data_IF_941720710406
#
_entry.id   IF_941720710406
#
_cell.length_a   1.000
_cell.length_b   1.000
_cell.length_c   1.000
_cell.angle_alpha   90.00
_cell.angle_beta   90.00
_cell.angle_gamma   90.00
#
_symmetry.space_group_name_H-M   'P 1'
#
loop_
_entity.id
_entity.type
_entity.pdbx_description
1 polymer ?
#
# COMPACT_ATOMS: atom_id res chain seq x y z
N UNK A 1 -36.93 -17.20 24.47
CA UNK A 1 -35.53 -17.56 24.16
C UNK A 1 -34.87 -16.89 23.66
N UNK A 2 -33.66 -16.65 24.21
CA UNK A 2 -32.39 -16.01 23.99
C UNK A 2 -32.04 -16.10 23.02
N UNK A 3 -31.77 -15.51 21.86
CA UNK A 3 -31.14 -15.61 21.12
C UNK A 3 -29.58 -15.48 21.46
N UNK A 4 -29.03 -16.21 21.49
CA UNK A 4 -27.47 -16.43 21.48
C UNK A 4 -26.78 -15.64 19.58
N UNK A 5 -26.55 -14.56 19.79
CA UNK A 5 -26.18 -14.30 18.52
C UNK A 5 -24.35 -14.44 18.68
N UNK A 6 -23.93 -15.50 17.52
CA UNK A 6 -22.72 -16.07 18.08
C UNK A 6 -21.46 -14.62 17.41
N UNK A 7 -21.36 -13.58 18.96
CA UNK A 7 -20.50 -12.46 18.38
C UNK A 7 -19.10 -13.31 18.13
N UNK A 8 -18.87 -13.61 16.89
CA UNK A 8 -17.35 -14.17 16.07
C UNK A 8 -16.59 -13.14 16.70
N UNK A 9 -15.71 -13.69 17.65
CA UNK A 9 -14.77 -12.79 18.02
C UNK A 9 -13.17 -12.86 17.42
N UNK A 10 -12.66 -12.06 16.80
CA UNK A 10 -11.65 -12.02 15.87
C UNK A 10 -10.76 -12.13 16.92
N UNK A 11 -9.89 -12.83 16.74
CA UNK A 11 -8.50 -13.37 17.33
C UNK A 11 -7.39 -12.68 17.06
N UNK A 12 -6.53 -11.73 18.33
CA UNK A 12 -5.43 -11.20 17.36
C UNK A 12 -4.54 -11.74 18.20
N UNK A 13 -3.46 -11.96 17.36
CA UNK A 13 -1.59 -12.30 17.71
C UNK A 13 -1.06 -11.21 17.46
N UNK A 14 0.12 -12.07 18.15
CA UNK A 14 1.34 -10.74 18.18
C UNK A 14 2.40 -11.37 17.75
N UNK A 15 3.04 -10.66 16.86
CA UNK A 15 4.62 -11.15 16.45
C UNK A 15 5.84 -11.12 18.09
N UNK A 16 6.91 -11.99 17.44
CA UNK A 16 7.62 -11.57 18.25
C UNK A 16 8.24 -10.27 17.37
N UNK A 17 9.26 -9.79 18.64
CA UNK A 17 10.12 -8.50 17.95
C UNK A 17 11.03 -8.81 16.94
N UNK A 18 10.86 -7.87 15.99
CA UNK A 18 12.03 -7.78 14.79
C UNK A 18 12.83 -6.61 14.69
N UNK A 19 14.02 -6.75 13.66
CA UNK A 19 14.23 -4.92 13.47
C UNK A 19 13.27 -4.30 12.52
N UNK A 20 13.40 -3.41 13.30
CA UNK A 20 12.41 -2.05 11.98
C UNK A 20 13.06 -2.06 10.86
N UNK A 21 11.94 -2.06 9.72
CA UNK A 21 12.49 -2.31 8.14
C UNK A 21 12.47 -0.61 8.42
N UNK A 22 11.97 0.74 8.73
CA UNK A 22 11.75 1.98 8.65
C UNK A 22 12.23 2.64 8.92
N UNK A 23 13.06 2.37 10.52
CA UNK A 23 13.67 3.04 11.26
C UNK A 23 15.18 2.11 11.93
N UNK A 24 16.33 2.66 11.49
CA UNK A 24 17.31 1.59 12.04
C UNK A 24 17.27 2.23 13.58
N UNK A 25 18.21 1.02 13.52
CA UNK A 25 18.12 0.66 15.51
C UNK A 25 16.72 0.87 16.22
N UNK A 26 15.76 0.34 15.93
CA UNK A 26 14.50 0.49 16.50
C UNK A 26 13.83 -1.26 15.99
N UNK A 27 13.24 -1.60 17.11
CA UNK A 27 11.90 -2.69 16.68
C UNK A 27 10.67 -2.46 16.41
N UNK A 28 10.62 -3.80 15.60
CA UNK A 28 8.86 -3.89 15.40
C UNK A 28 8.34 -4.97 15.87
N UNK A 29 6.85 -5.10 16.05
CA UNK A 29 5.84 -5.71 16.35
C UNK A 29 4.78 -5.55 15.77
N UNK A 30 4.01 -6.63 15.10
CA UNK A 30 2.79 -6.42 14.87
C UNK A 30 1.77 -6.90 15.43
N UNK A 31 0.82 -6.63 15.95
CA UNK A 31 -0.77 -7.36 16.04
C UNK A 31 -1.66 -7.75 14.49
N UNK A 32 -2.11 -8.56 14.29
CA UNK A 32 -2.43 -9.16 13.09
C UNK A 32 -4.08 -10.20 13.80
N UNK A 33 -5.19 -10.36 12.59
CA UNK A 33 -6.00 -10.91 12.33
C UNK A 33 -6.18 -11.37 11.22
N UNK A 34 -6.61 -12.99 11.27
CA UNK A 34 -7.19 -13.70 10.23
C UNK A 34 -8.47 -12.47 9.55
N UNK A 35 -8.45 -12.56 8.36
CA UNK A 35 -9.94 -12.16 7.48
C UNK A 35 -10.51 -13.27 7.49
N UNK A 36 -12.22 -13.84 8.47
CA UNK A 36 -12.85 -14.44 7.44
C UNK A 36 -13.34 -14.88 6.35
N UNK A 37 -13.14 -15.69 5.57
CA UNK A 37 -13.63 -15.70 4.42
C UNK A 37 -15.11 -15.20 3.58
N UNK A 38 -15.86 -15.39 4.84
CA UNK A 38 -17.71 -15.01 4.80
C UNK A 38 -17.52 -13.59 4.58
N UNK A 39 -17.12 -12.72 5.86
CA UNK A 39 -17.46 -11.57 6.24
C UNK A 39 -15.72 -10.44 6.08
N UNK A 40 -15.14 -10.92 5.18
CA UNK A 40 -13.50 -10.43 4.80
C UNK A 40 -13.76 -8.95 4.82
N UNK A 41 -14.75 -8.74 3.52
CA UNK A 41 -14.61 -7.05 2.87
C UNK A 41 -15.18 -6.56 4.01
N UNK A 42 -16.36 -6.69 5.23
CA UNK A 42 -16.64 -6.11 6.35
C UNK A 42 -15.52 -5.98 7.35
N UNK A 43 -15.27 -6.89 7.99
CA UNK A 43 -13.97 -6.99 8.94
C UNK A 43 -12.82 -6.26 8.42
N UNK A 44 -12.54 -6.11 7.34
CA UNK A 44 -11.32 -5.42 6.22
C UNK A 44 -11.42 -3.87 6.48
N UNK A 45 -12.87 -3.38 5.88
CA UNK A 45 -13.47 -2.43 6.05
C UNK A 45 -13.44 -1.76 7.97
N UNK A 46 -13.85 -2.50 8.64
CA UNK A 46 -13.97 -2.14 9.94
C UNK A 46 -12.46 -1.77 10.82
N UNK A 47 -11.45 -2.95 10.24
CA UNK A 47 -9.47 -2.87 10.72
C UNK A 47 -9.50 -1.92 10.09
N UNK A 48 -9.41 -1.16 8.74
CA UNK A 48 -8.61 -0.27 7.91
C UNK A 48 -8.83 1.00 8.88
N UNK A 49 -10.09 1.14 9.46
CA UNK A 49 -10.77 2.40 9.95
C UNK A 49 -9.82 2.94 11.50
N UNK A 50 -9.21 1.69 12.04
CA UNK A 50 -8.61 1.81 12.82
C UNK A 50 -7.29 1.46 13.21
N UNK A 51 -6.56 1.59 11.65
CA UNK A 51 -5.51 1.83 11.02
C UNK A 51 -4.63 0.33 10.95
N UNK A 52 -5.41 -0.60 10.80
CA UNK A 52 -4.84 -1.88 10.24
C UNK A 52 -4.71 -2.15 8.84
N UNK A 53 -3.67 -2.59 8.22
CA UNK A 53 -3.27 -3.21 6.78
C UNK A 53 -3.73 -4.61 6.53
N UNK A 54 -4.32 -4.65 5.30
CA UNK A 54 -4.23 -6.14 4.50
C UNK A 54 -2.89 -6.71 3.79
N UNK A 55 -2.48 -7.81 4.34
CA UNK A 55 -1.96 -8.70 3.43
C UNK A 55 -2.32 -10.08 3.15
N UNK A 56 -2.85 -10.69 1.99
CA UNK A 56 -3.58 -11.64 1.93
C UNK A 56 -4.85 -11.72 2.65
N UNK A 57 -4.92 -12.83 3.39
CA UNK A 57 -5.97 -13.20 4.62
C UNK A 57 -6.00 -12.55 5.72
N UNK A 58 -4.73 -11.73 5.83
CA UNK A 58 -4.48 -11.14 7.01
C UNK A 58 -4.81 -9.64 7.40
N UNK A 59 -4.89 -9.07 8.43
CA UNK A 59 -5.09 -7.38 8.30
C UNK A 59 -3.83 -7.44 10.00
N UNK A 60 -2.89 -6.83 9.68
CA UNK A 60 -2.00 -6.19 10.76
C UNK A 60 -1.74 -4.81 10.67
N UNK A 61 -1.26 -4.51 12.35
CA UNK A 61 -0.86 -3.03 12.26
C UNK A 61 0.23 -3.10 13.73
N UNK A 62 1.16 -2.26 13.15
CA UNK A 62 2.23 -1.53 14.37
C UNK A 62 1.58 -1.60 15.61
N UNK A 63 2.50 -2.50 16.39
CA UNK A 63 2.00 -2.93 18.10
C UNK A 63 3.92 -2.49 18.61
N UNK A 64 4.90 -1.91 18.09
CA UNK A 64 5.97 -1.68 19.18
C UNK A 64 5.93 -1.03 20.52
N UNK A 65 6.19 -1.46 21.19
CA UNK A 65 6.46 -1.16 22.56
C UNK A 65 7.15 0.14 23.01
N UNK A 66 7.82 0.79 22.24
CA UNK A 66 8.32 2.24 22.60
C UNK A 66 8.60 2.86 21.55
N UNK A 67 7.91 2.55 20.42
CA UNK A 67 7.91 3.44 19.37
C UNK A 67 6.12 3.62 18.78
N UNK A 68 5.59 4.31 18.43
CA UNK A 68 4.05 4.84 17.47
C UNK A 68 4.66 5.16 16.24
N UNK A 69 5.95 5.59 15.70
CA UNK A 69 6.09 6.36 14.72
C UNK A 69 4.99 5.82 13.30
N UNK A 70 4.90 4.17 13.33
CA UNK A 70 3.97 4.33 11.84
C UNK A 70 2.82 4.87 11.85
N UNK A 71 2.00 5.93 11.31
CA UNK A 71 0.76 6.45 11.12
C UNK A 71 -0.07 5.96 10.18
N UNK A 72 -1.01 5.56 10.14
CA UNK A 72 -2.02 5.35 8.83
C UNK A 72 -2.60 6.16 8.45
N UNK A 73 -2.30 6.74 6.43
CA UNK A 73 -2.58 7.53 6.08
C UNK A 73 -3.44 7.38 4.69
N UNK A 74 -4.18 8.51 5.06
CA UNK A 74 -5.24 8.27 3.45
C UNK A 74 -5.61 9.93 2.62
N UNK A 75 -5.67 9.96 2.25
CA UNK A 75 -6.62 11.46 1.27
C UNK A 75 -7.65 11.89 1.13
N UNK A 76 -7.80 12.76 1.90
CA UNK A 76 -9.60 12.59 1.73
C UNK A 76 -9.63 13.09 0.14
N UNK A 77 -10.51 12.26 -0.71
CA UNK A 77 -10.32 12.33 -2.12
C UNK A 77 -11.30 13.70 -2.72
N UNK A 78 -12.61 13.83 -1.89
CA UNK A 78 -13.64 15.11 -2.11
C UNK A 78 -13.16 16.23 -2.40
N UNK A 79 -11.82 16.42 -1.11
CA UNK A 79 -11.29 17.93 -0.97
C UNK A 79 -10.03 17.94 -1.92
N UNK A 80 -9.60 17.15 -2.26
CA UNK A 80 -8.32 16.77 -2.76
C UNK A 80 -8.44 17.59 -3.97
N UNK A 81 -7.47 19.01 -4.03
CA UNK A 81 -7.14 19.93 -5.01
C UNK A 81 -5.53 19.84 -5.38
N UNK A 82 -5.73 19.26 -6.23
CA UNK A 82 -4.34 19.24 -7.74
C UNK A 82 -3.81 20.50 -7.10
N UNK A 83 -2.59 20.42 -6.87
CA UNK A 83 -1.14 21.38 -7.10
C UNK A 83 -1.09 21.46 -8.41
N UNK A 84 -0.29 22.43 -8.93
CA UNK A 84 0.60 22.76 -10.26
C UNK A 84 1.43 21.07 -10.92
N UNK A 85 2.15 21.21 -9.99
CA UNK A 85 3.16 19.67 -10.27
C UNK A 85 2.25 18.41 -10.00
N UNK A 86 1.00 18.24 -9.35
CA UNK A 86 0.55 16.77 -9.49
C UNK A 86 -0.34 16.94 -11.24
N UNK A 87 -0.85 18.12 -11.31
CA UNK A 87 -1.60 18.27 -12.41
C UNK A 87 -0.41 18.40 -13.75
N UNK A 88 0.76 18.38 -13.69
CA UNK A 88 1.76 17.72 -14.65
C UNK A 88 1.99 16.65 -14.70
N UNK A 89 2.03 16.01 -13.86
CA UNK A 89 2.48 13.88 -13.43
C UNK A 89 1.26 13.41 -14.22
N UNK A 90 -0.25 14.33 -13.74
CA UNK A 90 -1.40 13.64 -14.37
C UNK A 90 -1.39 13.62 -15.98
N UNK A 91 -1.04 14.55 -16.65
CA UNK A 91 -1.12 15.39 -17.70
C UNK A 91 0.03 14.49 -18.84
N UNK A 92 1.19 14.20 -18.22
CA UNK A 92 2.40 13.44 -18.82
C UNK A 92 1.83 11.82 -18.92
N UNK A 93 1.03 11.51 -18.59
CA UNK A 93 0.42 10.25 -18.28
C UNK A 93 -0.89 9.94 -19.17
N UNK A 94 -1.69 10.81 -19.90
CA UNK A 94 -2.30 10.65 -20.74
C UNK A 94 -2.55 9.76 -21.90
N UNK A 95 -1.05 9.22 -22.43
CA UNK A 95 -1.45 8.13 -22.89
C UNK A 95 -1.65 7.15 -22.80
N UNK A 96 -2.01 6.55 -21.39
CA UNK A 96 -1.62 5.57 -20.64
C UNK A 96 -3.66 4.91 -20.48
N UNK A 97 -3.79 3.88 -20.94
CA UNK A 97 -5.00 2.92 -20.56
C UNK A 97 -4.78 2.67 -19.17
N UNK A 98 -6.31 2.91 -18.88
CA UNK A 98 -6.34 1.99 -17.43
C UNK A 98 -7.04 1.04 -17.64
N UNK A 99 -7.06 -0.43 -17.12
CA UNK A 99 -7.88 -1.51 -17.14
C UNK A 99 -7.98 -1.92 -15.74
N UNK A 100 -9.20 -2.10 -15.22
CA UNK A 100 -9.42 -2.38 -14.18
C UNK A 100 -9.74 -4.14 -14.88
N UNK A 101 -8.57 -5.01 -13.57
CA UNK A 101 -9.01 -6.45 -14.15
C UNK A 101 -9.30 -7.15 -12.57
N UNK A 102 -9.69 -7.94 -13.00
CA UNK A 102 -9.83 -9.44 -11.58
C UNK A 102 -8.44 -9.36 -10.83
N UNK A 103 -8.35 -9.75 -9.71
CA UNK A 103 -7.37 -10.51 -8.94
C UNK A 103 -7.00 -11.48 -9.73
N UNK A 104 -6.56 -11.54 -10.87
CA UNK A 104 -5.29 -12.89 -11.25
C UNK A 104 -4.40 -12.35 -11.43
N UNK A 105 -3.39 -13.80 -10.78
CA UNK A 105 -1.97 -13.03 -11.38
C UNK A 105 -1.48 -13.68 -12.57
N UNK A 106 -0.82 -12.81 -13.40
CA UNK A 106 -0.29 -12.68 -14.22
C UNK A 106 0.99 -13.31 -15.01
N UNK A 107 1.78 -13.68 -15.91
CA UNK A 107 3.60 -13.50 -16.02
C UNK A 107 4.29 -12.25 -16.19
N UNK A 108 3.46 -11.60 -16.94
CA UNK A 108 3.46 -10.23 -17.18
C UNK A 108 3.58 -9.44 -16.20
N UNK A 109 2.74 -9.20 -15.08
CA UNK A 109 2.62 -8.37 -14.36
C UNK A 109 3.97 -8.81 -13.18
N UNK A 110 4.16 -10.17 -12.78
CA UNK A 110 4.96 -10.54 -12.15
C UNK A 110 6.81 -10.22 -12.79
N UNK A 111 6.50 -10.48 -14.11
CA UNK A 111 8.08 -9.94 -14.52
C UNK A 111 8.17 -8.59 -14.41
N UNK A 112 7.41 -7.10 -14.51
CA UNK A 112 7.24 -6.45 -14.39
C UNK A 112 7.49 -6.21 -12.67
N UNK A 113 7.53 -6.86 -12.01
CA UNK A 113 7.34 -6.68 -10.30
C UNK A 113 8.87 -6.79 -10.38
N UNK A 114 9.27 -8.30 -10.70
CA UNK A 114 10.90 -8.66 -10.83
C UNK A 114 11.82 -7.47 -11.25
N UNK A 115 11.53 -6.74 -12.07
CA UNK A 115 12.08 -5.65 -13.19
C UNK A 115 11.82 -4.88 -11.89
N UNK A 116 11.11 -3.90 -11.26
CA UNK A 116 11.00 -3.17 -10.34
C UNK A 116 11.26 -3.54 -9.29
N UNK A 117 11.22 -4.56 -8.34
CA UNK A 117 12.38 -4.84 -7.41
C UNK A 117 13.40 -5.28 -7.48
N UNK A 118 13.79 -5.50 -8.15
CA UNK A 118 15.35 -4.95 -8.57
C UNK A 118 16.21 -4.50 -8.55
N UNK A 119 15.35 -3.38 -9.39
CA UNK A 119 15.83 -1.87 -9.48
C UNK A 119 16.04 -0.72 -8.30
N UNK A 120 14.81 -1.04 -7.39
CA UNK A 120 14.27 -0.48 -6.06
C UNK A 120 14.58 -0.70 -5.43
N UNK A 121 14.56 -2.23 -4.87
CA UNK A 121 14.57 -2.99 -3.52
C UNK A 121 15.73 -3.71 -3.53
N UNK A 122 16.44 -4.43 -4.32
CA UNK A 122 17.52 -4.74 -4.22
C UNK A 122 18.22 -5.83 -3.14
N UNK A 123 17.67 -4.96 -1.97
CA UNK A 123 18.12 -5.21 -0.26
C UNK A 123 17.28 -5.73 0.44
N UNK A 124 15.96 -5.57 -0.53
CA UNK A 124 14.76 -5.73 0.52
C UNK A 124 14.23 -7.15 0.42
N UNK A 125 13.63 -7.81 1.49
CA UNK A 125 12.95 -9.04 1.71
C UNK A 125 11.94 -9.72 0.46
N UNK A 126 11.40 -8.75 -0.36
CA UNK A 126 10.20 -9.02 -1.63
C UNK A 126 11.37 -9.14 -2.68
N UNK A 127 12.73 -9.34 -2.93
CA UNK A 127 13.51 -9.18 -3.80
C UNK A 127 13.99 -10.26 -4.46
N UNK A 128 13.31 -11.74 -3.25
CA UNK A 128 13.62 -12.87 -3.57
C UNK A 128 11.93 -13.58 -3.87
N UNK A 129 11.05 -12.79 -4.35
CA UNK A 129 9.70 -12.86 -4.21
C UNK A 129 9.48 -13.85 -5.70
N UNK A 130 9.06 -15.09 -5.37
CA UNK A 130 8.66 -15.94 -6.58
C UNK A 130 7.42 -16.23 -7.17
N UNK A 131 7.09 -16.79 -8.52
CA UNK A 131 5.69 -16.85 -9.12
C UNK A 131 4.86 -17.36 -7.62
N UNK A 132 4.75 -18.42 -7.45
CA UNK A 132 3.99 -18.35 -6.24
C UNK A 132 3.44 -17.68 -5.55
N UNK A 133 4.85 -16.78 -4.65
CA UNK A 133 4.61 -15.61 -3.75
C UNK A 133 3.80 -14.58 -4.31
N UNK A 134 3.97 -14.35 -5.89
CA UNK A 134 3.02 -13.55 -6.59
C UNK A 134 1.75 -13.49 -6.30
N UNK A 135 1.24 -15.47 -7.15
CA UNK A 135 0.28 -15.54 -7.11
C UNK A 135 -0.67 -15.43 -5.88
N UNK A 136 0.01 -15.96 -4.59
CA UNK A 136 -0.66 -15.90 -3.64
C UNK A 136 -1.06 -14.23 -3.14
N UNK A 137 -0.06 -13.59 -3.08
CA UNK A 137 -0.41 -12.03 -3.03
C UNK A 137 -1.66 -11.89 -3.40
N UNK A 138 -1.77 -11.71 -5.13
CA UNK A 138 -2.42 -11.29 -5.69
C UNK A 138 -4.18 -11.93 -5.77
N UNK A 139 -4.02 -13.25 -5.78
CA UNK A 139 -5.00 -14.49 -5.51
C UNK A 139 -5.46 -14.68 -3.87
N UNK A 140 -4.86 -15.15 -3.03
CA UNK A 140 -5.22 -15.23 -1.85
C UNK A 140 -6.12 -14.24 -1.01
N UNK A 141 -7.27 -13.84 -1.09
CA UNK A 141 -8.02 -12.65 -0.41
C UNK A 141 -9.46 -13.30 -0.09
N UNK A 142 -9.62 -12.80 0.79
CA UNK A 142 -11.17 -12.96 1.53
C UNK A 142 -11.64 -11.25 1.15
N UNK A 143 -11.12 -10.31 0.64
CA UNK A 143 -11.79 -9.12 0.30
C UNK A 143 -11.94 -8.63 -1.01
N UNK A 144 -13.09 -8.07 -1.58
CA UNK A 144 -12.72 -6.89 -2.66
C UNK A 144 -11.40 -6.48 -3.18
N UNK A 145 -10.89 -7.13 -4.08
CA UNK A 145 -8.95 -7.11 -4.60
C UNK A 145 -9.69 -6.92 -5.85
N UNK A 146 -8.93 -5.98 -6.74
CA UNK A 146 -8.51 -5.59 -8.20
C UNK A 146 -7.52 -5.30 -8.57
N UNK A 147 -6.77 -5.96 -9.84
CA UNK A 147 -5.96 -5.11 -10.05
C UNK A 147 -6.23 -3.44 -11.10
N UNK A 148 -5.33 -3.00 -11.26
CA UNK A 148 -5.41 -1.72 -12.21
C UNK A 148 -4.18 -1.49 -12.83
N UNK A 149 -4.05 -2.20 -14.08
CA UNK A 149 -3.19 -1.91 -15.09
C UNK A 149 -3.04 -0.97 -15.92
N UNK A 150 -2.08 0.03 -15.52
CA UNK A 150 -1.59 1.19 -17.29
C UNK A 150 -0.80 0.32 -17.99
N UNK A 151 -1.67 0.74 -19.07
CA UNK A 151 -1.11 0.11 -20.71
C UNK A 151 -0.72 1.38 -21.34
N UNK A 152 0.60 0.94 -22.05
CA UNK A 152 0.87 2.01 -23.35
C UNK A 152 -0.38 0.90 -24.37
N UNK A 153 -1.19 2.62 -24.96
CA UNK A 153 -1.92 1.92 -26.34
C UNK A 153 -0.76 1.06 -27.53
N UNK A 154 -1.22 0.15 -27.50
CA UNK A 154 -0.80 -0.72 -29.14
C UNK A 154 -1.61 -0.40 -30.12
N UNK A 155 -0.14 -0.09 -31.37
CA UNK A 155 -0.19 -0.03 -32.30
C UNK A 155 -0.99 -1.17 -33.28
N UNK A 156 -1.33 -2.09 -32.95
CA UNK A 156 -1.09 -3.53 -33.63
C UNK A 156 -2.49 -4.15 -33.01
N UNK A 157 -3.84 -3.37 -32.21
CA UNK A 157 -4.53 -3.72 -31.61
C UNK A 157 -4.77 -4.85 -30.66
N UNK A 158 -2.96 -4.96 -29.96
CA UNK A 158 -3.07 -5.35 -28.98
C UNK A 158 -3.09 -5.11 -27.29
N UNK A 159 -2.99 -6.08 -25.97
CA UNK A 159 -3.61 -5.38 -25.29
C UNK A 159 -2.34 -3.58 -25.19
N UNK A 160 -1.41 -3.95 -25.37
CA UNK A 160 -0.53 -2.59 -25.04
C UNK A 160 0.47 -2.86 -23.90
N UNK A 161 1.73 -2.45 -24.13
CA UNK A 161 2.67 -2.66 -22.65
C UNK A 161 2.28 -2.39 -21.76
N UNK A 162 2.22 -3.57 -20.59
CA UNK A 162 1.99 -3.10 -18.93
C UNK A 162 3.02 -2.20 -18.80
N UNK A 163 2.95 -1.27 -18.23
CA UNK A 163 4.05 -0.24 -17.65
C UNK A 163 3.78 0.25 -15.86
N UNK A 164 2.66 -0.16 -15.84
CA UNK A 164 2.43 0.11 -14.44
C UNK A 164 1.13 -1.24 -13.74
N UNK A 165 1.22 -1.67 -12.15
CA UNK A 165 -0.18 -2.18 -11.99
C UNK A 165 -0.07 -2.07 -10.34
N UNK A 166 -1.19 -1.96 -10.11
CA UNK A 166 -1.80 -1.59 -8.62
C UNK A 166 -2.97 -2.74 -8.19
N UNK A 167 -2.42 -3.43 -6.62
CA UNK A 167 -3.57 -4.02 -6.19
C UNK A 167 -4.09 -3.12 -5.23
N UNK A 168 -5.48 -2.99 -5.29
CA UNK A 168 -6.19 -2.34 -4.67
C UNK A 168 -7.65 -2.95 -4.08
N UNK A 169 -7.54 -2.74 -2.97
CA UNK A 169 -8.92 -3.35 -2.38
C UNK A 169 -9.91 -2.07 -1.93
N UNK A 170 -11.25 -2.40 -2.35
CA UNK A 170 -12.57 -1.78 -2.76
C UNK A 170 -12.82 -1.65 -0.95
N UNK A 171 -12.63 -0.82 -0.33
CA UNK A 171 -13.50 -0.23 0.97
C UNK A 171 -14.98 0.09 0.81
N UNK A 172 -15.22 0.40 1.56
CA UNK A 172 -16.86 0.67 1.76
C UNK A 172 -16.41 2.70 1.60
N UNK A 173 -15.52 3.44 1.99
CA UNK A 173 -15.54 4.55 1.84
C UNK A 173 -14.11 5.08 0.86
N UNK A 174 -13.69 3.90 0.37
CA UNK A 174 -12.34 4.09 -0.27
C UNK A 174 -11.69 3.15 -1.36
N UNK A 175 -10.58 3.46 -1.54
CA UNK A 175 -9.90 2.33 -2.13
C UNK A 175 -8.62 2.51 -1.63
N UNK A 176 -7.97 0.98 -0.92
CA UNK A 176 -6.84 1.21 0.01
C UNK A 176 -5.62 0.40 -1.17
N UNK A 177 -4.42 0.89 -1.39
CA UNK A 177 -3.35 1.00 -2.24
C UNK A 177 -2.83 0.05 -1.33
N UNK A 178 -2.40 -1.48 -1.63
CA UNK A 178 -2.26 -2.62 -1.32
C UNK A 178 -0.82 -2.97 -1.20
N UNK A 179 -0.71 -2.94 -2.70
CA UNK A 179 0.86 -3.10 -3.42
C UNK A 179 0.83 -2.08 -4.64
N UNK A 180 1.63 -1.81 -5.31
CA UNK A 180 2.11 -0.88 -6.53
C UNK A 180 3.52 -0.83 -7.34
N UNK A 181 3.44 -1.71 -8.42
CA UNK A 181 4.97 -1.49 -8.98
C UNK A 181 4.87 -1.22 -11.04
N UNK A 182 5.96 -0.67 -11.05
CA UNK A 182 6.11 0.05 -12.28
C UNK A 182 7.05 -0.39 -12.85
N UNK A 183 7.69 -0.08 -14.36
CA UNK A 183 8.78 0.22 -14.95
C UNK A 183 9.74 1.41 -14.42
N UNK A 184 10.72 0.43 -13.70
CA UNK A 184 11.52 1.85 -13.13
C UNK A 184 12.47 2.44 -14.54
N UNK A 185 12.78 2.22 -15.43
CA UNK A 185 13.07 2.77 -16.44
C UNK A 185 12.56 4.12 -16.83
N UNK A 186 11.27 4.31 -16.93
CA UNK A 186 10.63 5.40 -17.08
C UNK A 186 10.25 6.53 -16.07
N UNK A 187 11.44 6.92 -15.76
CA UNK A 187 11.59 7.76 -14.27
C UNK A 187 10.84 9.35 -15.03
N UNK A 188 11.15 9.82 -15.95
CA UNK A 188 10.43 11.00 -16.18
C UNK A 188 8.54 10.73 -16.49
N UNK A 189 8.03 9.70 -15.79
CA UNK A 189 6.25 9.95 -16.10
C UNK A 189 6.24 9.83 -14.59
N UNK A 190 7.29 9.58 -13.94
CA UNK A 190 6.85 9.83 -12.11
C UNK A 190 5.76 8.72 -12.10
N UNK A 191 5.97 7.28 -12.56
CA UNK A 191 4.50 6.46 -12.86
C UNK A 191 4.13 6.54 -10.81
N UNK A 192 5.06 6.38 -10.40
CA UNK A 192 4.88 6.36 -8.47
C UNK A 192 3.75 7.45 -7.92
N UNK A 193 4.03 8.49 -8.35
CA UNK A 193 3.07 9.51 -7.91
C UNK A 193 2.20 9.26 -8.93
N UNK A 194 2.44 9.15 -10.35
CA UNK A 194 0.82 9.76 -11.17
C UNK A 194 0.07 8.17 -10.36
N UNK A 195 0.48 7.35 -10.12
CA UNK A 195 -0.20 6.00 -9.51
C UNK A 195 -1.41 6.46 -8.20
N UNK A 196 -1.06 7.15 -7.58
CA UNK A 196 -1.76 7.51 -6.43
C UNK A 196 -2.53 8.93 -6.65
N UNK A 197 -2.05 9.69 -7.40
CA UNK A 197 -2.76 10.77 -8.04
C UNK A 197 -3.97 10.47 -8.78
N UNK A 198 -3.91 9.17 -9.83
CA UNK A 198 -5.03 8.40 -10.58
C UNK A 198 -5.80 8.35 -9.64
N UNK A 199 -5.48 7.18 -8.66
CA UNK A 199 -6.49 6.76 -7.81
C UNK A 199 -6.98 7.62 -6.91
N UNK A 200 -6.86 8.97 -6.78
CA UNK A 200 -7.51 10.26 -6.03
C UNK A 200 -8.25 10.71 -6.88
N UNK A 201 -8.35 10.86 -8.13
CA UNK A 201 -8.70 11.16 -9.62
C UNK A 201 -10.04 10.11 -9.27
N UNK A 202 -10.13 8.60 -9.24
CA UNK A 202 -10.41 7.99 -9.53
C UNK A 202 -11.99 7.89 -8.36
N UNK A 203 -11.32 8.05 -6.86
CA UNK A 203 -12.45 7.79 -6.12
C UNK A 203 -13.14 9.59 -6.30
N UNK A 204 -12.53 10.19 -6.36
CA UNK A 204 -13.75 11.53 -6.70
C UNK A 204 -14.50 11.47 -7.36
N UNK A 205 -14.38 11.07 -8.96
CA UNK A 205 -15.33 10.49 -10.21
C UNK A 205 -15.92 9.64 -8.93
N UNK A 206 -16.01 8.74 -8.24
CA UNK A 206 -16.99 7.24 -7.69
C UNK A 206 -17.44 8.18 -6.72
N UNK A 207 -17.33 9.52 -6.10
CA UNK A 207 -17.63 9.66 -5.09
C UNK A 207 -17.20 8.90 -4.00
N UNK A 208 -16.26 8.16 -3.40
CA UNK A 208 -15.47 7.87 -2.81
C UNK A 208 -15.10 8.66 -1.72
N UNK A 209 -15.04 8.47 -0.26
CA UNK A 209 -14.41 9.87 0.53
C UNK A 209 -12.70 9.43 0.44
N UNK A 210 -12.35 8.60 0.64
CA UNK A 210 -10.98 8.47 1.13
C UNK A 210 -9.88 7.59 -0.30
N UNK A 211 -8.67 7.48 -0.10
CA UNK A 211 -7.58 6.97 -0.85
C UNK A 211 -6.40 6.09 0.00
N UNK A 212 -6.84 4.80 0.68
CA UNK A 212 -5.42 4.96 1.51
C UNK A 212 -4.37 4.52 1.33
N UNK A 213 -3.69 4.94 1.60
CA UNK A 213 -2.05 5.19 1.18
C UNK A 213 -1.19 4.20 2.06
N UNK A 214 -1.61 3.93 3.01
CA UNK A 214 -0.68 2.64 3.66
C UNK A 214 -0.10 3.49 4.98
N UNK A 215 1.24 3.21 5.37
CA UNK A 215 1.79 3.86 6.56
C UNK A 215 2.65 5.31 5.99
N UNK A 216 2.14 6.12 6.79
CA UNK A 216 3.25 7.14 6.76
C UNK A 216 4.30 7.16 8.34
N UNK A 217 5.31 6.65 7.90
CA UNK A 217 6.62 6.74 8.95
C UNK A 217 7.36 8.04 9.50
N UNK A 218 7.14 8.71 9.76
CA UNK A 218 8.36 10.04 10.34
C UNK A 218 9.61 9.38 10.54
N UNK A 219 10.22 10.09 9.46
CA UNK A 219 11.55 9.99 9.76
C UNK A 219 12.51 8.53 8.62
N UNK A 220 11.27 7.99 8.10
CA UNK A 220 11.51 7.16 7.20
C UNK A 220 12.25 7.62 5.37
N UNK A 221 13.06 7.62 4.90
CA UNK A 221 13.34 7.95 3.91
C UNK A 221 11.93 7.60 2.86
N UNK A 222 11.93 5.66 2.74
CA UNK A 222 11.11 5.09 2.35
C UNK A 222 10.05 5.66 2.56
N UNK A 223 9.48 6.22 3.36
CA UNK A 223 8.04 6.50 3.45
C UNK A 223 7.67 8.30 3.39
N UNK A 224 8.83 8.76 3.38
CA UNK A 224 8.31 10.50 3.40
C UNK A 224 8.25 10.82 2.14
N UNK A 225 7.58 10.11 0.90
CA UNK A 225 6.86 10.44 0.14
C UNK A 225 5.74 10.90 0.28
N UNK A 226 4.63 10.09 1.52
CA UNK A 226 3.71 10.34 1.32
C UNK A 226 3.32 11.82 2.05
N UNK A 227 3.96 12.50 2.46
CA UNK A 227 4.15 13.75 3.22
C UNK A 227 3.83 14.39 2.21
N UNK A 228 3.85 14.65 0.43
CA UNK A 228 3.95 15.23 -0.40
C UNK A 228 2.71 15.55 -0.72
N UNK A 229 1.42 14.70 -0.80
CA UNK A 229 0.56 14.75 -1.28
C UNK A 229 -0.68 15.23 -0.09
N UNK A 230 -1.18 16.29 -0.57
CA UNK A 230 -1.83 17.20 0.50
C UNK A 230 -3.02 17.20 -0.07
N UNK A 231 -4.07 17.50 0.49
CA UNK A 231 -4.95 17.32 1.90
C UNK A 231 -4.07 15.49 1.89
N UNK A 232 -3.33 15.51 3.55
CA UNK A 232 -3.44 14.34 3.64
C UNK A 232 -4.00 14.09 5.45
N UNK A 233 -4.73 12.94 5.48
CA UNK A 233 -5.06 12.63 6.60
C UNK A 233 -3.95 11.50 7.44
N UNK A 234 -3.83 11.46 9.19
CA UNK A 234 -3.36 10.61 9.63
C UNK A 234 -4.18 10.55 10.91
N UNK A 235 -3.87 8.38 11.07
CA UNK A 235 -4.75 8.26 12.46
C UNK A 235 -3.57 8.49 13.81
N UNK A 236 -4.43 9.45 14.45
CA UNK A 236 -3.43 9.54 15.80
C UNK A 236 -4.31 9.28 16.84
N UNK A 237 -4.12 9.49 18.13
CA UNK A 237 -4.55 8.55 19.11
C UNK A 237 -6.27 8.87 19.70
N UNK A 238 -6.19 10.25 19.07
CA UNK A 238 -7.91 10.76 19.13
C UNK A 238 -8.72 10.68 17.66
N UNK A 239 -8.07 10.00 16.73
CA UNK A 239 -8.92 9.47 15.14
C UNK A 239 -7.87 10.57 14.45
N UNK A 240 -8.64 10.05 12.96
CA UNK A 240 -7.83 10.59 11.85
C UNK A 240 -8.23 12.06 11.85
N UNK A 241 -7.03 12.38 11.59
CA UNK A 241 -7.09 14.37 11.56
C UNK A 241 -5.92 14.81 10.33
N UNK A 242 -6.02 15.76 9.89
CA UNK A 242 -4.79 16.51 8.38
C UNK A 242 -3.58 16.75 9.13
N UNK A 243 -2.63 16.13 8.20
CA UNK A 243 -1.49 16.39 8.65
C UNK A 243 -0.87 17.93 8.61
N UNK A 244 -0.24 18.06 9.47
CA UNK A 244 0.05 19.41 9.90
C UNK A 244 1.09 19.93 8.94
N UNK A 245 2.00 20.98 8.89
CA UNK A 245 1.99 21.91 8.24
C UNK A 245 4.44 21.43 8.76
N UNK A 246 4.03 21.37 9.94
CA UNK A 246 5.28 20.62 10.59
C UNK A 246 5.37 19.06 10.45
N UNK A 247 4.54 18.35 10.08
CA UNK A 247 4.81 17.12 10.12
C UNK A 247 4.96 16.45 8.56
N UNK A 248 4.34 17.43 7.69
CA UNK A 248 4.64 17.49 6.41
C UNK A 248 6.30 17.98 6.15
N UNK A 249 7.03 18.46 7.05
CA UNK A 249 8.52 18.96 7.09
C UNK A 249 9.59 17.88 7.43
N UNK A 250 8.61 16.97 7.99
CA UNK A 250 9.91 15.96 9.00
C UNK A 250 10.78 15.41 8.16
N UNK A 251 11.97 15.30 8.05
CA UNK A 251 12.74 15.12 7.72
C UNK A 251 13.37 14.08 8.05
N UNK A 252 14.10 12.65 7.80
CA UNK A 252 15.07 11.69 8.10
C UNK A 252 16.00 12.43 8.96
N UNK A 253 16.44 12.05 9.96
CA UNK A 253 18.02 12.69 10.47
C UNK A 253 19.04 12.19 9.59
N UNK A 254 19.71 12.96 8.81
CA UNK A 254 21.23 12.75 8.25
C UNK A 254 21.46 12.06 8.43
N UNK A 255 22.10 10.55 7.91
CA UNK A 255 22.66 9.59 7.83
C UNK A 255 24.00 10.03 8.32
N UNK A 256 24.87 9.71 9.48
CA UNK A 256 26.13 10.51 9.55
C UNK A 256 27.28 9.27 8.47
N UNK A 257 27.54 9.84 7.22
CA UNK A 257 28.27 9.45 6.72
C UNK A 257 27.98 8.26 5.56
N UNK A 258 27.67 9.17 4.51
CA UNK A 258 27.75 8.29 2.85
C UNK A 258 26.71 9.19 1.89
N UNK A 259 27.06 8.85 0.36
CA UNK A 259 27.14 9.92 -0.68
C UNK A 259 25.59 9.97 -1.01
N UNK A 260 24.69 10.62 -1.24
CA UNK A 260 23.66 11.23 -2.16
C UNK A 260 22.92 10.14 -3.24
N UNK A 261 22.18 9.82 -3.37
CA UNK A 261 21.55 9.21 -4.82
C UNK A 261 20.32 10.43 -4.92
N UNK A 262 19.47 10.48 -6.20
CA UNK A 262 19.20 11.43 -6.80
C UNK A 262 17.34 10.94 -6.35
N UNK A 263 16.84 12.09 -6.77
CA UNK A 263 15.01 11.87 -6.87
C UNK A 263 14.66 11.14 -7.27
N UNK A 264 14.29 10.11 -7.03
CA UNK A 264 13.15 8.86 -7.60
C UNK A 264 12.29 8.95 -6.39
N UNK A 265 10.93 9.12 -6.19
CA UNK A 265 10.08 8.80 -5.40
C UNK A 265 10.17 7.21 -5.41
N UNK A 266 10.16 6.61 -3.91
CA UNK A 266 10.46 5.28 -3.73
C UNK A 266 8.96 5.02 -3.11
N UNK A 267 8.29 4.26 -3.93
CA UNK A 267 6.88 3.54 -2.94
C UNK A 267 6.57 2.09 -2.77
N UNK A 268 7.03 1.57 -1.95
CA UNK A 268 6.27 0.01 -1.89
C UNK A 268 6.74 0.26 -0.28
N UNK A 269 5.28 -0.37 0.69
CA UNK A 269 4.80 -0.38 2.00
C UNK A 269 4.36 -2.09 2.85
N UNK A 270 4.52 -2.66 1.40
CA UNK A 270 4.27 -4.14 2.07
C UNK A 270 5.09 -4.84 1.77
N UNK A 271 6.22 -5.23 2.78
CA UNK A 271 7.24 -6.70 2.96
C UNK A 271 5.69 -7.05 3.16
N UNK A 272 5.35 -8.61 2.60
CA UNK A 272 4.50 -9.66 2.85
C UNK A 272 4.90 -9.80 4.64
N UNK A 273 4.12 -10.39 5.24
CA UNK A 273 4.57 -10.11 6.88
C UNK A 273 5.22 -11.57 6.85
N UNK A 274 6.34 -11.67 6.89
CA UNK A 274 7.27 -12.73 6.82
C UNK A 274 6.29 -13.76 7.37
N UNK A 275 5.59 -15.06 6.35
CA UNK A 275 4.70 -16.06 6.86
C UNK A 275 5.71 -16.98 7.80
N UNK A 276 7.37 -16.66 7.70
CA UNK A 276 8.39 -17.90 8.01
C UNK A 276 8.37 -17.85 9.96
N UNK A 277 7.32 -17.24 10.08
CA UNK A 277 7.31 -17.65 11.90
C UNK A 277 5.84 -17.54 12.24
N UNK A 278 4.85 -17.79 11.44
CA UNK A 278 3.51 -18.48 11.77
C UNK A 278 3.38 -20.08 12.13
N UNK A 279 2.62 -19.91 12.95
CA UNK A 279 2.23 -21.61 12.87
C UNK A 279 1.44 -21.95 11.66
N UNK A 280 0.95 -22.87 11.11
CA UNK A 280 0.24 -23.45 10.07
C UNK A 280 -1.36 -23.31 11.21
N UNK A 281 -2.62 -23.11 11.19
CA UNK A 281 -3.22 -23.63 11.99
C UNK A 281 -3.55 -24.96 11.40
N UNK A 282 -3.35 -25.58 12.53
CA UNK A 282 -3.38 -27.22 13.31
C UNK A 282 -5.02 -27.06 12.50
N UNK A 283 -4.75 -28.41 11.93
CA UNK A 283 -5.97 -29.52 11.37
C UNK A 283 -6.67 -29.68 12.19
N UNK A 284 -7.77 -29.11 12.94
CA UNK A 284 -8.27 -30.44 14.08
C UNK A 284 -8.06 -31.75 13.89
#
# INVERSE_FOLDING_TARGET
>A
MTQHFPTRQLRFFLTAPTPCPYLPGREERKVFAHLPLSDGPTVNDSLTQVGFRRSQNIAYRPACETCRACQSARAPAGDYVFSRSERRALVRNTDLERHLVEAEATLEQFELLRRYLLTRHADGGMAEMTWPDYVAMVEDTAVRTHLIEYRLRSQDRGPGDLIACVLVDVLADGLSLVYSFYDPTLVKRSLGSFIILDHILQAQINNLPYVYLGYWVPGSEKMAYKARFSPLEILKPGGWALMSARERGARPPKPVGCASPGDGVELSDAQPAELAGFPSPGKP
#
